data_IF_847962764277
#
_entry.id   IF_847962764277
#
_cell.length_a   1.000
_cell.length_b   1.000
_cell.length_c   1.000
_cell.angle_alpha   90.00
_cell.angle_beta   90.00
_cell.angle_gamma   90.00
#
_symmetry.space_group_name_H-M   'P 1'
#
loop_
_entity.id
_entity.type
_entity.pdbx_description
1 polymer ?
#
# COMPACT_ATOMS: atom_id res chain seq x y z
N UNK A 1 13.33 -6.15 2.49
CA UNK A 1 13.30 -5.38 1.02
C UNK A 1 12.99 -4.20 1.19
N UNK A 2 13.57 -3.45 2.54
CA UNK A 2 13.07 -2.15 3.22
C UNK A 2 13.08 -0.43 2.49
N UNK A 3 14.42 -0.15 1.94
CA UNK A 3 15.14 0.60 1.37
C UNK A 3 14.58 0.82 -0.24
N UNK A 4 14.09 -0.35 -0.83
CA UNK A 4 13.13 -0.45 -2.08
C UNK A 4 11.64 0.03 -2.05
N UNK A 5 10.85 -0.24 -0.83
CA UNK A 5 9.69 -0.66 -0.08
C UNK A 5 9.73 1.24 -0.19
N UNK A 6 10.45 2.08 0.60
CA UNK A 6 10.74 3.39 0.81
C UNK A 6 10.55 4.60 -0.08
N UNK A 7 11.56 3.64 -1.18
CA UNK A 7 11.72 4.49 -2.47
C UNK A 7 10.42 4.26 -3.45
N UNK A 8 10.09 2.91 -3.75
CA UNK A 8 8.70 2.77 -4.79
C UNK A 8 7.04 3.73 -3.47
N UNK A 9 6.87 3.52 -2.43
CA UNK A 9 6.05 3.83 -1.56
C UNK A 9 6.28 5.64 -1.90
N UNK A 10 6.94 6.49 -1.39
CA UNK A 10 7.55 7.71 -2.01
C UNK A 10 6.99 8.31 -3.58
N UNK A 11 7.46 7.44 -4.41
CA UNK A 11 7.07 7.26 -5.87
C UNK A 11 5.62 7.61 -5.90
N UNK A 12 5.06 6.09 -5.74
CA UNK A 12 3.52 6.18 -5.41
C UNK A 12 2.75 7.15 -4.68
N UNK A 13 3.26 7.72 -3.82
CA UNK A 13 2.71 8.79 -3.15
C UNK A 13 2.22 10.14 -3.78
N UNK A 14 4.02 10.46 -4.32
CA UNK A 14 4.07 11.63 -5.01
C UNK A 14 2.90 11.35 -6.29
N UNK A 15 3.01 10.39 -6.76
CA UNK A 15 2.18 10.06 -7.95
C UNK A 15 0.33 10.41 -8.05
N UNK A 16 0.14 9.82 -6.48
CA UNK A 16 -0.95 9.70 -6.24
C UNK A 16 -1.45 11.19 -5.94
N UNK A 17 -0.55 12.02 -5.50
CA UNK A 17 -1.13 13.34 -4.85
C UNK A 17 -0.56 14.20 -6.76
N UNK A 18 0.26 13.78 -7.45
CA UNK A 18 -0.01 14.76 -8.64
C UNK A 18 -1.25 14.28 -9.81
N UNK A 19 -1.95 13.21 -9.73
CA UNK A 19 -2.57 13.14 -10.49
C UNK A 19 -3.89 12.95 -9.83
N UNK A 20 -4.06 12.72 -8.70
CA UNK A 20 -5.61 12.71 -8.10
C UNK A 20 -5.57 13.40 -6.92
N UNK A 21 -4.47 14.52 -6.66
CA UNK A 21 -4.79 15.73 -5.33
C UNK A 21 -5.30 14.77 -4.38
N UNK A 22 -4.27 13.68 -3.97
CA UNK A 22 -4.62 12.85 -2.91
C UNK A 22 -3.47 12.57 -2.41
N UNK A 23 -3.58 13.10 -1.09
CA UNK A 23 -2.09 12.59 -0.01
C UNK A 23 -2.29 11.21 0.87
N UNK A 24 -1.66 10.32 -0.10
CA UNK A 24 -1.50 9.13 0.46
C UNK A 24 -0.39 8.69 1.97
N UNK A 25 -0.59 8.77 3.27
CA UNK A 25 0.03 8.36 3.92
C UNK A 25 -0.12 6.84 4.36
N UNK A 26 1.18 6.16 4.59
CA UNK A 26 1.47 4.22 5.06
C UNK A 26 1.90 4.11 6.13
N UNK A 27 0.78 3.73 6.97
CA UNK A 27 1.36 3.79 8.43
C UNK A 27 2.96 2.67 8.41
N UNK A 28 3.62 3.00 9.32
CA UNK A 28 5.21 2.72 9.31
C UNK A 28 5.08 0.79 9.66
N UNK A 29 3.76 0.08 10.28
CA UNK A 29 3.70 -1.29 10.28
C UNK A 29 3.83 -1.82 9.17
N UNK A 30 2.62 -1.11 8.66
CA UNK A 30 2.49 -1.55 7.35
C UNK A 30 3.48 -1.65 6.42
N UNK A 31 4.65 -0.26 6.07
CA UNK A 31 5.53 -0.24 5.53
C UNK A 31 6.67 -1.65 5.62
N UNK A 32 6.63 -2.13 7.13
CA UNK A 32 7.60 -3.06 8.06
C UNK A 32 7.49 -4.12 7.24
N UNK A 33 5.65 -4.74 7.38
CA UNK A 33 5.26 -5.67 6.78
C UNK A 33 5.61 -6.09 4.82
N UNK A 34 5.27 -4.73 4.20
CA UNK A 34 5.16 -4.98 2.43
C UNK A 34 6.78 -5.13 2.85
N UNK A 35 7.99 -4.39 3.18
CA UNK A 35 8.96 -5.01 3.11
C UNK A 35 9.59 -6.27 3.17
N UNK A 36 8.71 -7.17 4.47
CA UNK A 36 8.99 -8.21 5.08
C UNK A 36 8.53 -9.08 4.15
N UNK A 37 7.34 -9.19 3.89
CA UNK A 37 6.83 -10.03 2.28
C UNK A 37 7.44 -10.41 1.21
N UNK A 38 7.85 -8.78 0.81
CA UNK A 38 8.74 -8.89 -0.53
C UNK A 38 9.87 -9.30 -0.15
N UNK A 39 10.32 -9.77 0.73
CA UNK A 39 11.52 -9.96 1.33
C UNK A 39 11.29 -11.81 1.07
N UNK A 40 10.19 -11.79 1.75
CA UNK A 40 10.00 -13.59 1.29
C UNK A 40 9.47 -13.84 0.58
N UNK A 41 9.10 -12.96 -0.65
CA UNK A 41 8.52 -13.79 -1.75
C UNK A 41 10.00 -13.45 -3.03
N UNK A 42 10.52 -12.38 -2.40
CA UNK A 42 12.25 -12.61 -3.23
C UNK A 42 12.99 -13.64 -2.87
N UNK A 43 13.26 -14.24 -1.66
CA UNK A 43 13.94 -15.54 -1.53
C UNK A 43 13.06 -16.42 -2.26
N UNK A 44 12.00 -17.05 -2.51
CA UNK A 44 11.24 -17.92 -3.08
C UNK A 44 11.82 -17.47 -4.47
N UNK A 45 11.49 -16.55 -5.20
CA UNK A 45 12.37 -16.48 -6.84
C UNK A 45 13.51 -16.50 -6.91
N UNK A 46 14.26 -16.83 -5.63
CA UNK A 46 15.62 -16.84 -5.74
C UNK A 46 16.92 -15.33 -6.25
N UNK A 47 15.68 -14.51 -5.57
CA UNK A 47 16.09 -13.13 -5.75
C UNK A 47 15.90 -12.48 -7.31
N UNK A 48 15.40 -13.44 -8.36
CA UNK A 48 14.62 -12.97 -9.97
C UNK A 48 14.44 -12.10 -10.22
N UNK A 49 13.17 -10.91 -8.91
CA UNK A 49 12.77 -10.41 -8.88
C UNK A 49 12.61 -8.69 -8.66
N UNK A 50 13.55 -9.20 -7.61
CA UNK A 50 13.87 -7.92 -6.88
C UNK A 50 13.07 -6.63 -6.60
N UNK A 51 12.87 -5.67 -7.17
CA UNK A 51 12.12 -4.36 -6.74
C UNK A 51 10.92 -4.59 -7.19
N UNK A 52 10.72 -5.37 -8.10
CA UNK A 52 9.35 -6.28 -8.99
C UNK A 52 7.92 -6.29 -7.90
N UNK A 53 8.47 -7.29 -7.22
CA UNK A 53 7.47 -7.77 -5.77
C UNK A 53 7.12 -7.06 -5.25
N UNK A 54 8.15 -5.53 -4.67
CA UNK A 54 7.66 -4.85 -3.99
C UNK A 54 6.28 -3.76 -4.73
N UNK A 55 6.85 -3.68 -5.96
CA UNK A 55 5.94 -2.75 -7.03
C UNK A 55 4.60 -3.94 -7.05
N UNK A 56 4.54 -4.70 -7.20
CA UNK A 56 3.46 -5.58 -7.19
C UNK A 56 2.87 -5.94 -5.82
N UNK A 57 3.51 -5.48 -4.62
CA UNK A 57 2.89 -5.21 -3.67
C UNK A 57 1.77 -4.19 -3.25
N UNK A 58 2.79 -3.26 -3.71
CA UNK A 58 2.47 -1.49 -3.27
C UNK A 58 0.77 -1.91 -4.26
N UNK A 59 1.05 -2.19 -5.39
CA UNK A 59 -0.24 -2.15 -6.65
C UNK A 59 -1.59 -3.20 -6.20
N UNK A 60 -1.23 -4.36 -5.64
CA UNK A 60 -2.65 -5.14 -5.00
C UNK A 60 -3.00 -5.08 -3.92
N UNK A 61 -1.92 -4.40 -2.90
CA UNK A 61 -2.14 -4.11 -1.02
C UNK A 61 -2.77 -2.49 -0.94
N UNK A 62 -1.91 -1.81 -1.05
CA UNK A 62 -1.93 -0.36 -1.48
C UNK A 62 -3.15 0.16 -2.10
N UNK A 63 -2.56 0.05 -3.68
CA UNK A 63 -4.18 0.72 -4.51
C UNK A 63 -5.08 0.29 -4.70
N UNK A 64 -4.89 -1.15 -4.89
CA UNK A 64 -6.47 -1.61 -4.80
C UNK A 64 -7.46 -1.46 -3.46
N UNK A 65 -6.50 -1.85 -2.62
CA UNK A 65 -7.63 -1.40 -1.25
C UNK A 65 -8.20 0.07 -1.18
N UNK A 66 -7.58 1.46 -2.04
CA UNK A 66 -7.80 2.28 -1.89
C UNK A 66 -8.71 2.76 -3.19
N UNK A 67 -8.62 2.20 -4.40
CA UNK A 67 -9.75 2.63 -5.30
C UNK A 67 -10.67 1.05 -4.94
N UNK A 68 -10.83 0.31 -4.11
CA UNK A 68 -11.90 -0.17 -3.32
C UNK A 68 -12.66 0.35 -2.55
N UNK A 69 -11.85 1.38 -1.44
CA UNK A 69 -12.52 2.20 -0.83
C UNK A 69 -13.43 3.24 -1.35
N UNK A 70 -12.75 3.96 -2.43
CA UNK A 70 -12.97 5.46 -3.02
C UNK A 70 -14.54 4.32 -3.86
N UNK A 71 -14.33 3.06 -4.30
CA UNK A 71 -15.57 2.68 -5.03
C UNK A 71 -16.62 2.44 -4.17
N UNK A 72 -16.40 2.15 -2.65
CA UNK A 72 -17.57 1.34 -1.67
C UNK A 72 -17.75 3.44 -1.05
N UNK A 73 -17.08 4.08 -1.16
CA UNK A 73 -18.14 5.68 -0.54
C UNK A 73 -17.46 6.68 -1.08
N UNK A 74 -17.79 6.55 -2.81
CA UNK A 74 -17.67 7.21 -3.74
C UNK A 74 -17.37 9.09 -3.18
N UNK A 75 -18.44 9.40 -2.62
CA UNK A 75 -18.30 10.65 -2.29
C UNK A 75 -17.56 11.30 -0.92
N UNK A 76 -17.32 10.28 -0.06
CA UNK A 76 -16.33 10.62 1.09
C UNK A 76 -15.14 10.26 0.36
N UNK A 77 -14.74 10.12 -0.47
CA UNK A 77 -13.76 9.76 -1.35
C UNK A 77 -12.97 10.99 -2.15
N UNK A 78 -14.08 11.49 -3.13
CA UNK A 78 -13.95 12.78 -3.75
C UNK A 78 -14.02 14.29 -2.40
N UNK A 79 -14.64 14.09 -1.70
CA UNK A 79 -14.71 14.97 -0.58
C UNK A 79 -13.13 15.46 0.44
N UNK A 80 -12.31 13.89 0.57
CA UNK A 80 -11.17 14.16 1.29
C UNK A 80 -9.87 14.32 0.30
N UNK A 81 -8.98 14.70 1.17
CA UNK A 81 -7.80 15.01 0.59
C UNK A 81 -6.53 14.09 1.78
N UNK A 82 -6.74 13.85 2.45
CA UNK A 82 -5.67 12.51 2.84
C UNK A 82 -6.27 11.24 2.88
N UNK A 83 -5.39 10.17 2.59
CA UNK A 83 -6.00 9.13 2.76
C UNK A 83 -4.71 8.52 4.02
N UNK A 84 -5.20 8.17 5.07
CA UNK A 84 -4.36 7.19 5.61
C UNK A 84 -4.31 5.65 5.46
N UNK A 85 -3.39 4.86 5.39
CA UNK A 85 -3.64 3.47 5.36
C UNK A 85 -2.76 3.03 5.97
N UNK A 86 -3.51 2.35 7.16
CA UNK A 86 -3.38 1.42 8.32
C UNK A 86 -3.81 -0.16 8.40
N UNK A 87 -3.00 -0.85 9.65
CA UNK A 87 -2.57 -1.90 9.67
C UNK A 87 -3.55 -2.51 10.01
N UNK A 88 -5.28 -3.11 9.38
CA UNK A 88 -6.37 -3.22 10.76
C UNK A 88 -5.83 -4.60 11.76
N UNK A 89 -6.85 -4.24 12.28
CA UNK A 89 -6.69 -5.26 13.69
C UNK A 89 -6.93 -6.69 12.98
N UNK A 90 -7.61 -7.27 12.18
CA UNK A 90 -7.98 -8.47 11.39
C UNK A 90 -7.41 -8.86 10.45
N UNK A 91 -7.11 -9.93 10.36
CA UNK A 91 -5.71 -10.88 9.39
C UNK A 91 -7.27 -11.12 7.99
N UNK A 92 -6.83 -10.89 6.78
CA UNK A 92 -7.13 -12.23 6.15
C UNK A 92 -6.59 -13.19 6.15
N UNK A 93 -7.40 -13.76 4.70
CA UNK A 93 -7.08 -15.44 4.74
C UNK A 93 -5.86 -15.27 4.47
N UNK A 94 -4.81 -16.45 4.89
CA UNK A 94 -2.99 -16.65 4.85
C UNK A 94 -2.44 -15.58 5.37
N UNK A 95 -3.19 -15.17 6.65
CA UNK A 95 -2.09 -13.98 7.50
C UNK A 95 -1.80 -12.91 7.26
N UNK A 96 -2.19 -12.27 6.13
CA UNK A 96 -2.30 -10.80 5.14
C UNK A 96 -2.92 -9.92 6.36
N UNK A 97 -2.24 -8.64 6.24
CA UNK A 97 -3.34 -8.33 7.40
C UNK A 97 -3.69 -7.42 6.30
N UNK A 98 -5.63 -6.71 6.72
CA UNK A 98 -6.26 -6.07 6.46
C UNK A 98 -5.67 -4.45 6.40
N UNK A 99 -6.06 -3.60 5.66
CA UNK A 99 -5.67 -2.76 5.10
C UNK A 99 -6.70 -1.54 5.46
N UNK A 100 -7.00 -0.42 6.67
CA UNK A 100 -7.89 0.32 7.10
C UNK A 100 -7.99 1.81 6.38
N UNK A 101 -8.60 2.16 6.01
CA UNK A 101 -8.23 3.39 4.84
C UNK A 101 -9.15 4.30 6.00
N UNK A 102 -7.89 5.63 6.45
CA UNK A 102 -8.96 6.95 7.07
C UNK A 102 -8.47 7.78 5.83
N UNK A 103 -10.32 8.43 5.80
CA UNK A 103 -10.44 9.77 4.30
C UNK A 103 -10.59 11.14 5.60
N UNK A 104 -9.69 11.83 5.36
CA UNK A 104 -9.92 13.11 5.57
C UNK A 104 -9.81 14.42 5.04
#
# INVERSE_FOLDING_TARGET
MRGITEILLHRMQARWTKSRSKFVSVSRPLQDWIAQEGLRLNELSNGEEGGRIIQKLISERIEYEILKSATACPQQYEDCTELGLVMGEQLEEKGIPKIQIEMS
#
